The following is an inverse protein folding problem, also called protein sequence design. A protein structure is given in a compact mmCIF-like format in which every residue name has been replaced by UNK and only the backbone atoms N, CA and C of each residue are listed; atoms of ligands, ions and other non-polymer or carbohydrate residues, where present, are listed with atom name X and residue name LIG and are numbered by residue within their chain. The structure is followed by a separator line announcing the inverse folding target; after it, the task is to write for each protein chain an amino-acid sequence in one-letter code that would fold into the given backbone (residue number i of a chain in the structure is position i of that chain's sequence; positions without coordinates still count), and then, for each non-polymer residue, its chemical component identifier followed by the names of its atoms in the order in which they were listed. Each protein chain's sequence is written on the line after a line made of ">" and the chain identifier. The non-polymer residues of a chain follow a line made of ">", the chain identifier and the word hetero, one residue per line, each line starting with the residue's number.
data_IF_296533081321
#
_entry.id   IF_296533081321
#
_cell.length_a   1.000
_cell.length_b   1.000
_cell.length_c   1.000
_cell.angle_alpha   90.00
_cell.angle_beta   90.00
_cell.angle_gamma   90.00
#
_symmetry.space_group_name_H-M   'P 1'
#
loop_
_entity.id
_entity.type
_entity.pdbx_description
1 polymer ?
#
# COMPACT_ATOMS: atom_id res chain seq x y z
N UNK A 1 26.84 43.79 3.19
CA UNK A 1 27.10 42.38 3.09
C UNK A 1 25.96 41.91 3.55
N UNK A 2 24.71 41.58 3.06
CA UNK A 2 23.56 40.25 3.36
C UNK A 2 23.84 38.96 3.05
N UNK A 3 24.20 38.30 3.91
CA UNK A 3 24.43 36.80 3.43
C UNK A 3 22.84 36.34 3.52
N UNK A 4 22.42 36.24 2.86
CA UNK A 4 21.05 35.26 2.33
C UNK A 4 21.36 33.91 2.75
N UNK A 5 20.86 33.40 3.97
CA UNK A 5 20.89 32.05 4.57
C UNK A 5 19.80 31.04 3.37
N UNK A 6 20.11 30.52 2.03
CA UNK A 6 19.26 30.07 1.55
C UNK A 6 18.87 28.65 2.30
N UNK A 7 18.00 28.70 3.28
CA UNK A 7 16.97 27.87 4.61
C UNK A 7 16.43 27.05 3.66
N UNK A 8 16.61 26.17 2.88
CA UNK A 8 15.79 24.97 1.87
C UNK A 8 14.37 25.22 2.67
N UNK A 9 13.77 26.06 2.84
CA UNK A 9 12.27 25.70 3.50
C UNK A 9 11.30 24.72 2.55
N UNK A 10 10.76 23.47 3.50
CA UNK A 10 10.15 22.26 2.45
C UNK A 10 8.75 22.65 3.25
N UNK A 11 8.20 23.48 1.72
CA UNK A 11 6.93 24.05 1.41
C UNK A 11 5.73 22.53 2.03
N UNK A 12 4.58 23.25 2.43
CA UNK A 12 3.63 22.18 2.95
C UNK A 12 3.71 20.76 1.75
N UNK A 13 3.18 21.29 0.56
CA UNK A 13 3.19 20.47 -0.24
C UNK A 13 3.88 19.38 -0.04
N UNK A 14 5.33 20.00 -0.22
CA UNK A 14 6.15 19.06 -0.60
C UNK A 14 7.01 17.99 0.45
N UNK A 15 5.88 18.61 2.29
CA UNK A 15 5.88 17.88 2.87
C UNK A 15 5.64 16.85 3.07
N UNK A 16 4.00 17.07 2.93
CA UNK A 16 3.08 16.18 2.42
C UNK A 16 3.03 15.20 1.35
N UNK A 17 3.97 15.37 0.40
CA UNK A 17 4.29 14.11 -0.71
C UNK A 17 5.48 13.56 -0.23
N UNK A 18 6.41 14.38 0.35
CA UNK A 18 7.17 13.01 0.71
C UNK A 18 6.93 12.33 2.36
N UNK A 19 6.02 12.63 3.17
CA UNK A 19 4.91 11.74 3.77
C UNK A 19 4.80 10.51 3.54
N UNK A 20 3.79 11.39 1.97
CA UNK A 20 3.19 10.38 1.47
C UNK A 20 3.83 8.81 0.73
N UNK A 21 5.23 9.40 0.39
CA UNK A 21 5.99 8.39 -0.12
C UNK A 21 6.93 7.92 0.74
N UNK A 22 7.32 8.25 1.83
CA UNK A 22 7.41 7.84 3.29
C UNK A 22 6.84 6.67 3.81
N UNK A 23 5.52 6.93 3.43
CA UNK A 23 4.48 5.87 3.96
C UNK A 23 4.27 4.65 3.28
N UNK A 24 4.28 4.81 2.20
CA UNK A 24 4.22 3.89 1.23
C UNK A 24 5.16 2.99 0.93
N UNK A 25 6.28 3.78 1.09
CA UNK A 25 7.90 2.58 1.55
C UNK A 25 7.54 1.83 2.97
N UNK A 26 7.75 2.40 3.93
CA UNK A 26 7.16 1.65 5.12
C UNK A 26 6.22 0.40 4.73
N UNK A 27 4.83 0.86 4.16
CA UNK A 27 3.94 0.03 3.78
C UNK A 27 4.13 -1.03 3.15
N UNK A 28 5.39 -0.64 1.97
CA UNK A 28 6.21 -1.91 1.49
C UNK A 28 6.65 -2.61 2.01
N UNK A 29 7.74 -2.52 2.90
CA UNK A 29 8.61 -3.19 4.09
C UNK A 29 7.90 -3.93 4.92
N UNK A 30 6.84 -3.35 5.14
CA UNK A 30 5.85 -4.38 6.28
C UNK A 30 5.17 -5.31 5.29
N UNK A 31 4.60 -5.21 4.47
CA UNK A 31 4.15 -6.21 3.13
C UNK A 31 5.17 -7.23 2.99
N UNK A 32 6.38 -6.73 2.37
CA UNK A 32 7.80 -7.59 2.12
C UNK A 32 8.08 -8.73 3.68
N UNK A 33 7.81 -7.80 4.62
CA UNK A 33 8.37 -8.68 5.97
C UNK A 33 7.45 -9.61 6.22
N UNK A 34 5.96 -9.76 6.23
CA UNK A 34 4.66 -10.04 6.70
C UNK A 34 4.89 -11.53 5.36
N UNK A 35 4.94 -10.90 4.37
CA UNK A 35 4.91 -12.50 3.44
C UNK A 35 6.33 -13.07 3.51
N UNK A 36 7.23 -12.55 4.23
CA UNK A 36 8.34 -13.14 3.93
C UNK A 36 8.25 -14.03 5.64
N UNK A 37 7.69 -13.99 6.65
CA UNK A 37 7.52 -14.10 7.96
C UNK A 37 6.32 -15.62 7.22
N UNK A 38 5.51 -15.49 6.53
CA UNK A 38 4.41 -16.40 6.47
C UNK A 38 4.84 -17.62 4.99
N UNK A 39 6.26 -17.14 4.70
CA UNK A 39 6.99 -18.17 3.66
C UNK A 39 5.88 -18.18 2.41
N UNK A 40 5.43 -17.08 1.86
CA UNK A 40 4.64 -16.61 0.97
C UNK A 40 4.66 -16.97 -0.26
N UNK A 41 5.57 -18.14 -0.76
CA UNK A 41 6.52 -18.20 -1.77
C UNK A 41 6.46 -20.06 -2.01
N UNK A 42 5.87 -20.70 -1.38
CA UNK A 42 5.57 -22.24 -1.67
C UNK A 42 4.69 -22.72 -2.99
N UNK A 43 4.07 -21.90 -3.61
CA UNK A 43 3.13 -21.93 -5.03
C UNK A 43 2.74 -20.73 -5.52
N UNK A 44 2.95 -21.12 -6.88
CA UNK A 44 2.41 -19.87 -7.50
C UNK A 44 1.66 -18.51 -7.57
N UNK A 45 0.34 -19.51 -6.93
CA UNK A 45 -0.72 -18.11 -6.33
C UNK A 45 0.00 -17.48 -5.20
N UNK A 46 0.96 -18.41 -4.42
CA UNK A 46 1.54 -16.96 -3.70
C UNK A 46 2.52 -15.99 -4.15
N UNK A 47 3.26 -16.12 -5.12
CA UNK A 47 3.90 -15.23 -5.67
C UNK A 47 3.45 -14.05 -6.58
N UNK A 48 1.70 -14.50 -6.73
CA UNK A 48 1.07 -12.91 -6.90
C UNK A 48 1.55 -12.05 -6.21
N UNK A 49 1.14 -11.67 -4.48
CA UNK A 49 1.14 -10.41 -3.73
C UNK A 49 2.94 -9.99 -4.04
N UNK A 50 4.25 -10.48 -4.48
CA UNK A 50 5.38 -10.56 -4.44
C UNK A 50 5.70 -9.96 -6.42
N UNK A 51 4.62 -10.19 -6.96
CA UNK A 51 5.08 -9.53 -8.10
C UNK A 51 4.02 -7.90 -7.67
N UNK A 52 3.00 -7.76 -7.06
CA UNK A 52 2.13 -6.85 -6.38
C UNK A 52 3.15 -5.61 -5.84
N UNK A 53 3.79 -6.37 -5.02
CA UNK A 53 5.01 -5.39 -4.40
C UNK A 53 5.86 -4.89 -5.05
N UNK A 54 6.61 -5.72 -6.05
CA UNK A 54 7.59 -5.50 -7.12
C UNK A 54 7.20 -4.62 -7.77
N UNK A 55 5.84 -4.52 -8.70
CA UNK A 55 5.08 -3.14 -9.07
C UNK A 55 5.28 -2.36 -8.43
N UNK A 56 4.91 -2.13 -6.79
CA UNK A 56 5.00 -1.09 -6.25
C UNK A 56 6.15 -0.10 -5.58
N UNK A 57 7.30 -1.09 -6.12
CA UNK A 57 8.78 -0.71 -5.15
C UNK A 57 8.66 0.39 -7.07
N UNK A 58 8.90 -0.34 -8.16
CA UNK A 58 8.65 0.66 -9.61
C UNK A 58 8.00 2.03 -9.53
N UNK A 59 6.58 1.92 -9.55
CA UNK A 59 5.77 2.50 -9.52
C UNK A 59 6.55 3.95 -8.52
N UNK A 60 7.14 3.21 -7.44
CA UNK A 60 7.29 4.49 -6.09
C UNK A 60 8.69 4.92 -6.77
N UNK A 61 9.30 4.35 -7.18
CA UNK A 61 11.18 4.72 -8.03
C UNK A 61 9.96 5.69 -9.18
N UNK A 62 9.35 5.15 -9.49
CA UNK A 62 9.20 6.51 -11.12
C UNK A 62 8.15 7.62 -10.09
N UNK A 63 7.66 7.76 -9.39
CA UNK A 63 7.12 8.93 -8.49
C UNK A 63 7.78 9.86 -7.87
N UNK A 64 8.93 9.19 -6.69
CA UNK A 64 10.56 9.34 -6.27
C UNK A 64 11.06 10.31 -7.23
N UNK A 65 11.55 9.48 -8.57
CA UNK A 65 12.58 10.00 -9.43
C UNK A 65 12.57 10.28 -10.69
N UNK A 66 10.95 9.71 -11.36
CA UNK A 66 10.62 10.25 -12.41
C UNK A 66 10.33 11.34 -13.07
N UNK A 67 10.34 11.38 -14.18
CA UNK A 67 9.59 12.83 -14.94
C UNK A 67 8.18 13.16 -14.81
N UNK A 68 7.75 13.85 -14.90
CA UNK A 68 5.99 14.14 -14.42
C UNK A 68 5.37 13.89 -15.27
N UNK A 69 5.59 13.16 -16.73
CA UNK A 69 5.47 12.37 -17.40
C UNK A 69 5.10 10.63 -16.86
N UNK A 70 5.55 10.25 -16.32
CA UNK A 70 5.56 8.88 -15.49
C UNK A 70 4.12 9.19 -14.40
N UNK A 71 3.48 9.78 -14.12
CA UNK A 71 2.31 10.39 -13.39
C UNK A 71 1.14 9.25 -13.98
N UNK A 72 0.95 9.36 -15.32
CA UNK A 72 -0.04 8.52 -15.88
C UNK A 72 0.30 6.78 -15.63
N UNK A 73 1.12 6.28 -16.00
CA UNK A 73 2.07 5.07 -15.61
C UNK A 73 1.74 4.49 -13.91
N UNK A 74 2.27 5.67 -13.33
CA UNK A 74 2.12 5.00 -11.86
C UNK A 74 0.92 5.05 -11.27
N UNK A 75 -0.24 5.80 -11.94
CA UNK A 75 -1.95 5.60 -11.55
C UNK A 75 -2.35 4.25 -12.32
N UNK A 76 -2.01 4.01 -13.17
CA UNK A 76 -2.07 2.60 -13.81
C UNK A 76 -1.98 1.49 -12.72
N UNK A 77 0.00 1.72 -12.70
CA UNK A 77 0.19 0.32 -11.94
C UNK A 77 -0.44 0.41 -10.57
N UNK A 78 -0.51 1.35 -9.92
CA UNK A 78 -0.77 1.44 -8.40
C UNK A 78 -2.25 1.09 -8.34
N UNK A 79 -3.04 1.69 -9.44
CA UNK A 79 -4.67 1.10 -9.54
C UNK A 79 -4.68 -0.84 -9.72
N UNK A 80 -4.17 -1.05 -10.63
CA UNK A 80 -3.97 -2.58 -10.97
C UNK A 80 -3.71 -3.04 -9.58
N UNK A 81 -2.32 -3.23 -8.68
CA UNK A 81 -2.31 -3.30 -7.34
C UNK A 81 -2.63 -2.92 -6.51
N UNK A 82 -4.34 -2.00 -6.19
CA UNK A 82 -5.07 -1.56 -5.28
C UNK A 82 -6.40 -2.38 -5.61
N UNK A 83 -6.77 -2.94 -6.51
CA UNK A 83 -7.82 -3.76 -6.67
C UNK A 83 -7.47 -4.93 -6.41
N UNK A 84 -6.07 -5.57 -7.38
CA UNK A 84 -5.68 -6.98 -6.81
C UNK A 84 -5.51 -7.27 -5.73
N UNK A 85 -5.19 -5.98 -4.60
CA UNK A 85 -5.25 -6.22 -3.16
C UNK A 85 -6.14 -5.77 -2.72
N UNK A 86 -6.87 -5.45 -2.66
CA UNK A 86 -8.40 -5.17 -2.16
C UNK A 86 -9.21 -6.63 -2.59
N UNK A 87 -9.16 -7.32 -3.66
CA UNK A 87 -8.96 -8.67 -4.11
C UNK A 87 -8.90 -9.71 -2.90
N UNK A 88 -7.07 -9.46 -2.57
CA UNK A 88 -6.68 -10.22 -1.65
C UNK A 88 -7.31 -10.35 -0.38
N UNK A 89 -7.67 -8.91 0.20
CA UNK A 89 -7.87 -9.04 1.69
C UNK A 89 -9.16 -9.59 1.56
N UNK A 90 -10.19 -9.21 0.49
CA UNK A 90 -11.36 -10.13 0.77
C UNK A 90 -11.61 -11.38 0.56
N UNK A 91 -10.44 -11.83 -0.13
CA UNK A 91 -9.91 -13.64 -0.33
C UNK A 91 -9.84 -14.43 1.20
N UNK A 92 -8.55 -13.37 1.86
CA UNK A 92 -8.29 -13.85 3.22
C UNK A 92 -9.35 -13.87 3.87
N UNK A 93 -10.36 -12.71 3.98
CA UNK A 93 -11.29 -12.62 5.02
C UNK A 93 -12.33 -13.72 4.45
N UNK A 94 -12.39 -13.97 3.12
CA UNK A 94 -13.76 -15.05 2.97
C UNK A 94 -13.53 -16.55 3.56
N UNK A 95 -11.94 -16.72 3.04
CA UNK A 95 -11.37 -17.75 3.56
C UNK A 95 -11.55 -18.22 5.27
N UNK A 96 -10.89 -17.46 5.74
CA UNK A 96 -11.61 -17.37 7.57
C UNK A 96 -12.60 -16.91 8.02
N UNK A 97 -13.65 -16.59 7.19
CA UNK A 97 -14.93 -16.58 7.44
C UNK A 97 -16.04 -17.87 7.29
N UNK A 98 -15.12 -18.59 6.34
CA UNK A 98 -15.64 -19.81 6.10
C UNK A 98 -15.29 -20.85 6.85
N UNK A 99 -13.90 -20.58 7.84
CA UNK A 99 -13.62 -21.33 9.47
C UNK A 99 -14.65 -21.16 10.34
N UNK A 100 -16.30 -20.40 10.16
CA UNK A 100 -16.61 -20.27 11.17
C UNK A 100 -17.54 -21.66 11.50
N UNK A 101 -17.87 -21.91 10.67
CA UNK A 101 -18.24 -23.82 10.91
C UNK A 101 -17.56 -24.46 11.88
N UNK A 102 -16.09 -24.31 11.70
CA UNK A 102 -15.36 -25.23 13.18
C UNK A 102 -15.56 -24.54 14.81
N UNK A 103 -16.52 -23.31 15.04
CA UNK A 103 -16.47 -22.89 16.16
C UNK A 103 -17.89 -22.54 16.39
N UNK A 104 -18.01 -23.45 18.30
CA UNK A 104 -19.51 -23.47 18.53
C UNK A 104 -20.13 -21.97 18.35
N UNK A 105 -21.42 -21.82 17.99
CA UNK A 105 -22.30 -20.95 18.03
C UNK A 105 -22.01 -19.94 17.16
N UNK A 106 -21.10 -20.08 16.29
CA UNK A 106 -21.10 -19.42 15.05
C UNK A 106 -22.12 -18.94 14.60
N UNK A 107 -22.93 -19.66 13.96
CA UNK A 107 -24.38 -19.43 13.65
C UNK A 107 -25.22 -18.74 14.14
N UNK A 108 -25.17 -18.67 15.39
CA UNK A 108 -26.16 -16.90 16.16
C UNK A 108 -25.57 -16.12 16.57
N UNK A 109 -23.93 -15.71 15.85
CA UNK A 109 -23.30 -14.49 15.54
C UNK A 109 -24.36 -13.75 14.71
N UNK A 110 -24.15 -12.32 14.99
CA UNK A 110 -24.53 -11.75 13.47
C UNK A 110 -23.68 -11.66 12.76
N UNK A 111 -24.10 -11.29 11.58
CA UNK A 111 -23.10 -11.15 10.32
C UNK A 111 -21.84 -10.31 10.21
N UNK A 112 -22.00 -9.28 10.62
CA UNK A 112 -20.97 -8.30 11.31
C UNK A 112 -19.91 -8.80 11.99
N UNK A 113 -20.35 -9.62 13.16
CA UNK A 113 -19.59 -9.87 13.81
C UNK A 113 -18.81 -11.31 12.98
N UNK A 114 -19.26 -12.10 12.47
CA UNK A 114 -18.92 -13.24 11.77
C UNK A 114 -17.62 -12.25 10.71
N UNK A 115 -17.98 -11.70 9.93
CA UNK A 115 -16.62 -10.79 8.95
C UNK A 115 -15.92 -10.01 9.60
N UNK A 116 -16.22 -9.48 11.07
CA UNK A 116 -15.29 -8.95 11.81
C UNK A 116 -14.19 -9.77 12.31
N UNK A 117 -14.57 -10.82 13.09
CA UNK A 117 -13.55 -12.23 13.28
C UNK A 117 -12.75 -13.00 12.58
N UNK A 118 -13.49 -12.56 11.58
CA UNK A 118 -12.74 -13.50 10.16
C UNK A 118 -11.80 -12.12 9.73
N UNK A 119 -11.75 -11.04 9.68
CA UNK A 119 -11.23 -9.92 9.48
C UNK A 119 -9.76 -9.81 10.38
N UNK A 120 -10.20 -9.41 11.73
CA UNK A 120 -9.08 -10.05 13.04
C UNK A 120 -8.78 -11.01 13.10
N UNK A 121 -8.42 -12.15 12.26
CA UNK A 121 -7.90 -13.24 12.40
C UNK A 121 -8.37 -13.94 13.97
N UNK A 122 -10.04 -13.53 13.95
CA UNK A 122 -10.24 -14.23 15.41
C UNK A 122 -11.24 -15.94 15.67
N UNK A 123 -11.30 -16.43 13.69
CA UNK A 123 -11.50 -17.37 13.06
C UNK A 123 -10.57 -17.38 11.56
N UNK A 124 -10.01 -18.50 11.75
CA UNK A 124 -8.96 -18.63 10.69
C UNK A 124 -8.19 -17.94 10.69
N UNK A 125 -6.99 -18.74 9.58
CA UNK A 125 -5.31 -18.70 9.92
C UNK A 125 -5.10 -17.50 8.94
N UNK A 126 -5.79 -16.89 7.62
CA UNK A 126 -5.48 -16.47 6.23
C UNK A 126 -5.28 -14.71 6.75
N UNK A 127 -3.73 -13.98 6.44
CA UNK A 127 -3.19 -13.10 6.93
C UNK A 127 -3.87 -12.34 5.90
N UNK A 128 -5.04 -10.97 6.55
CA UNK A 128 -5.14 -10.14 5.54
C UNK A 128 -4.52 -9.08 5.57
N UNK A 129 -3.73 -8.80 6.66
CA UNK A 129 -2.69 -7.59 6.68
C UNK A 129 -1.53 -7.46 5.58
N UNK A 130 -0.64 -8.43 5.21
CA UNK A 130 -0.10 -8.19 3.68
C UNK A 130 -0.94 -7.30 2.46
N UNK A 131 -2.06 -7.72 2.26
CA UNK A 131 -2.70 -7.54 1.34
C UNK A 131 -3.13 -5.85 1.58
N UNK A 132 -3.54 -5.72 2.78
CA UNK A 132 -4.32 -4.68 3.30
C UNK A 132 -2.70 -3.62 2.91
N UNK A 133 -1.89 -3.92 3.56
CA UNK A 133 -0.54 -3.02 3.42
C UNK A 133 -0.26 -2.37 2.23
N UNK A 134 -0.39 -3.35 0.82
CA UNK A 134 -0.25 -3.75 -0.59
C UNK A 134 -1.49 -2.44 -0.67
N UNK A 135 -2.74 -2.40 -0.71
CA UNK A 135 -3.59 -1.61 -1.13
C UNK A 135 -3.41 -0.37 -0.53
N UNK A 136 -3.32 -0.07 0.84
CA UNK A 136 -2.68 1.36 1.88
C UNK A 136 -1.87 2.03 0.93
N UNK A 137 -0.46 0.93 0.59
CA UNK A 137 0.75 1.85 -0.47
C UNK A 137 0.31 2.07 -1.31
N UNK A 138 -0.31 1.42 -2.31
CA UNK A 138 -0.81 1.75 -3.62
C UNK A 138 -2.12 3.00 -3.66
N UNK A 139 -2.73 3.11 -2.27
CA UNK A 139 -3.12 4.19 -2.34
C UNK A 139 -2.83 5.79 -2.02
N UNK A 140 -1.70 5.43 -1.24
CA UNK A 140 -0.87 6.15 -0.73
C UNK A 140 -0.28 6.87 -2.10
N UNK A 141 0.34 6.16 -3.00
CA UNK A 141 1.11 6.30 -4.12
C UNK A 141 0.09 7.21 -5.22
N UNK A 142 -1.14 6.89 -5.66
CA UNK A 142 -2.49 7.89 -5.79
C UNK A 142 -2.58 9.23 -5.86
N UNK A 143 -2.37 9.59 -4.46
CA UNK A 143 -2.63 10.40 -3.61
C UNK A 143 -1.24 11.57 -4.19
N UNK A 144 -0.11 10.64 -4.40
CA UNK A 144 1.14 11.31 -4.09
C UNK A 144 1.18 12.01 -5.81
N UNK A 145 0.58 11.22 -6.50
CA UNK A 145 0.45 11.81 -8.00
C UNK A 145 0.04 13.03 -7.75
N UNK A 146 -1.29 13.07 -7.17
CA UNK A 146 -2.09 14.26 -6.73
C UNK A 146 -1.59 15.40 -6.26
N UNK A 147 -0.45 15.08 -5.61
CA UNK A 147 0.45 16.78 -5.13
C UNK A 147 1.51 17.28 -5.84
N UNK A 148 0.87 18.43 -6.38
CA UNK A 148 2.36 18.91 -7.48
C UNK A 148 3.80 18.81 -6.83
N UNK A 149 5.07 18.59 -7.67
CA UNK A 149 6.06 18.67 -7.33
C UNK A 149 6.46 20.22 -7.51
N UNK A 150 6.88 21.14 -6.54
CA UNK A 150 7.44 22.39 -6.63
C UNK A 150 8.43 22.12 -8.00
N UNK A 151 8.13 23.43 -9.02
CA UNK A 151 9.19 23.92 -9.76
C UNK A 151 9.85 24.85 -9.34
N UNK A 152 11.24 24.65 -9.17
CA UNK A 152 11.87 25.30 -9.03
C UNK A 152 12.15 26.65 -10.24
N UNK A 153 12.01 27.75 -10.03
CA UNK A 153 12.06 28.62 -10.43
C UNK A 153 13.30 29.38 -10.75
N UNK A 154 13.78 28.94 -11.49
CA UNK A 154 15.05 29.97 -11.84
C UNK A 154 15.76 31.15 -12.04
N UNK A 155 15.87 31.87 -10.74
CA UNK A 155 15.71 33.56 -11.14
C UNK A 155 17.15 33.20 -11.57
N UNK A 156 16.78 33.69 -13.10
CA UNK A 156 18.03 34.46 -13.72
C UNK A 156 18.32 35.95 -13.56
N UNK A 157 19.55 35.52 -12.85
CA UNK A 157 20.74 36.79 -12.40
C UNK A 157 20.87 37.72 -13.98
#
# INVERSE_FOLDING_TARGET
>A
MASTSLRTAITPTSAVRLGLLALTAIGIAGAALELAFERHWQTFTQLIPWVALGVLVVALALVAFGPARTAAVVRVLAGVVLLASAYGVFMHVSVNHGMGGMIPDWDTLSPLTQWWYALTKSVGAAPPLAPGMLAQSALLLLLATLVPRRRLHEVKA
#
